data_IF_751359206131
#
_entry.id   IF_751359206131
#
_cell.length_a   1.000
_cell.length_b   1.000
_cell.length_c   1.000
_cell.angle_alpha   90.00
_cell.angle_beta   90.00
_cell.angle_gamma   90.00
#
_symmetry.space_group_name_H-M   'P 1'
#
loop_
_entity.id
_entity.type
_entity.pdbx_description
1 polymer ?
#
# COMPACT_ATOMS: atom_id res chain seq x y z
N UNK A 1 -5.53 22.26 3.18
CA UNK A 1 -4.14 21.34 3.69
C UNK A 1 -4.23 20.21 3.70
N UNK A 2 -3.67 19.58 3.17
CA UNK A 2 -3.56 17.79 2.80
C UNK A 2 -2.89 17.59 4.24
N UNK A 3 -3.56 16.34 4.79
CA UNK A 3 -3.05 16.32 6.44
C UNK A 3 -2.16 14.60 6.00
N UNK A 4 -0.71 14.82 5.87
CA UNK A 4 0.00 13.42 5.68
C UNK A 4 -0.48 12.45 6.25
N UNK A 5 -0.71 11.23 6.06
CA UNK A 5 -1.33 10.23 6.89
C UNK A 5 -0.22 9.36 7.10
N UNK A 6 0.87 9.28 7.34
CA UNK A 6 2.53 8.88 7.44
C UNK A 6 3.11 8.80 6.79
N UNK A 7 4.93 8.71 6.79
CA UNK A 7 5.83 8.63 6.62
C UNK A 7 6.21 7.23 6.49
N UNK A 8 6.75 5.98 6.17
CA UNK A 8 7.62 5.00 5.72
C UNK A 8 9.14 5.82 5.52
N UNK A 9 10.10 5.38 6.40
CA UNK A 9 11.34 5.14 6.33
C UNK A 9 12.11 4.27 5.18
N UNK A 10 12.11 4.54 4.26
CA UNK A 10 13.11 3.21 3.25
C UNK A 10 14.02 1.99 3.37
N UNK A 11 14.45 2.85 4.99
CA UNK A 11 15.44 2.03 5.22
C UNK A 11 14.97 0.77 6.48
N UNK A 12 13.61 1.26 6.61
CA UNK A 12 12.29 -0.15 6.89
C UNK A 12 11.85 -1.21 6.00
N UNK A 13 12.16 -0.67 4.50
CA UNK A 13 11.31 -1.41 3.58
C UNK A 13 12.20 -2.66 3.40
N UNK A 14 11.59 -3.75 3.24
CA UNK A 14 12.69 -4.72 2.83
C UNK A 14 12.03 -5.66 1.44
N UNK A 15 10.20 -5.80 1.34
CA UNK A 15 9.67 -6.08 0.42
C UNK A 15 9.03 -5.39 -0.41
N UNK A 16 9.02 -4.91 -2.09
CA UNK A 16 8.60 -4.65 -2.57
C UNK A 16 7.94 -5.26 -3.51
N UNK A 17 6.67 -5.92 -4.03
CA UNK A 17 6.82 -6.59 -5.30
C UNK A 17 5.12 -6.67 -5.44
N UNK A 18 4.97 -6.86 -6.93
CA UNK A 18 3.61 -7.39 -7.70
C UNK A 18 2.49 -8.37 -6.88
N UNK A 19 1.65 -7.39 -6.56
CA UNK A 19 0.58 -8.19 -5.87
C UNK A 19 -0.59 -8.86 -6.47
N UNK A 20 -1.28 -9.52 -6.44
CA UNK A 20 -2.46 -10.00 -7.13
C UNK A 20 -3.92 -9.91 -6.28
N UNK A 21 -4.25 -8.92 -5.89
CA UNK A 21 -5.48 -8.98 -5.10
C UNK A 21 -6.61 -9.98 -5.79
N UNK A 22 -7.15 -11.30 -5.60
CA UNK A 22 -8.52 -11.48 -5.92
C UNK A 22 -9.76 -11.08 -5.73
N UNK A 23 -10.62 -10.76 -6.82
CA UNK A 23 -11.67 -10.10 -6.61
C UNK A 23 -12.92 -11.16 -6.22
N UNK A 24 -12.56 -12.20 -5.16
CA UNK A 24 -13.28 -12.69 -4.21
C UNK A 24 -13.21 -12.37 -3.17
N UNK A 25 -14.77 -11.72 -2.46
CA UNK A 25 -14.64 -11.71 -1.09
C UNK A 25 -14.60 -12.90 0.03
N UNK A 26 -13.60 -13.08 1.17
CA UNK A 26 -13.73 -14.50 1.29
C UNK A 26 -12.49 -14.31 2.20
N UNK A 27 -11.70 -13.32 2.64
CA UNK A 27 -10.65 -13.28 4.29
C UNK A 27 -11.14 -12.43 5.34
N UNK A 28 -12.00 -12.72 6.24
CA UNK A 28 -11.58 -11.70 7.40
C UNK A 28 -10.34 -11.54 8.13
N UNK A 29 -9.97 -10.52 8.73
CA UNK A 29 -9.13 -10.63 10.07
C UNK A 29 -7.45 -10.50 9.29
N UNK A 30 -7.24 -9.37 9.14
CA UNK A 30 -6.56 -8.41 9.75
C UNK A 30 -6.91 -6.57 10.13
N UNK A 31 -6.77 -6.68 10.82
CA UNK A 31 -7.71 -5.25 11.67
C UNK A 31 -7.03 -4.49 11.09
N UNK A 32 -7.62 -3.36 10.40
CA UNK A 32 -7.95 -2.12 9.92
C UNK A 32 -9.30 -1.20 10.92
N UNK A 33 -7.97 -0.71 11.87
CA UNK A 33 -8.98 0.19 13.11
C UNK A 33 -9.62 1.32 12.06
N UNK A 34 -11.34 1.33 12.23
CA UNK A 34 -12.06 2.49 11.69
C UNK A 34 -11.68 3.77 11.55
N UNK A 35 -12.71 4.26 10.77
CA UNK A 35 -14.16 4.76 11.08
C UNK A 35 -14.64 5.21 9.65
N UNK A 36 -16.19 4.64 9.70
CA UNK A 36 -17.33 5.19 9.10
C UNK A 36 -17.40 5.92 7.78
N UNK A 37 -18.15 5.25 6.91
CA UNK A 37 -18.61 6.14 6.27
C UNK A 37 -19.24 5.19 4.53
N UNK A 38 -20.44 4.51 4.96
CA UNK A 38 -21.44 4.06 3.94
C UNK A 38 -21.39 3.06 2.90
N UNK A 39 -22.31 2.01 3.35
CA UNK A 39 -22.00 1.64 2.26
C UNK A 39 -22.20 1.06 0.57
N UNK A 40 -21.81 0.28 0.06
CA UNK A 40 -21.70 0.29 -1.40
C UNK A 40 -20.77 -0.82 -1.85
N UNK A 41 -20.92 -2.39 -2.08
CA UNK A 41 -20.09 -3.26 -2.57
C UNK A 41 -18.24 -3.04 -2.62
N UNK A 42 -18.23 -3.82 -1.16
CA UNK A 42 -16.43 -3.45 -1.17
C UNK A 42 -15.65 -4.58 -1.61
N UNK A 43 -15.09 -4.15 -2.95
CA UNK A 43 -14.72 -4.10 -4.15
C UNK A 43 -13.37 -3.95 -3.52
N UNK A 44 -12.08 -4.01 -3.79
CA UNK A 44 -10.79 -3.49 -3.88
C UNK A 44 -10.83 -2.21 -5.43
N UNK A 45 -10.70 -1.13 -5.22
CA UNK A 45 -10.22 -0.50 -6.23
C UNK A 45 -9.96 -0.59 -7.25
N UNK A 46 -10.32 -0.34 -8.82
CA UNK A 46 -9.64 -0.74 -10.10
C UNK A 46 -8.40 -0.49 -9.82
N UNK A 47 -7.45 -0.74 -9.98
CA UNK A 47 -6.03 -0.84 -10.00
C UNK A 47 -5.26 -1.85 -10.38
N UNK A 48 -3.33 -1.54 -10.46
CA UNK A 48 -3.03 -3.07 -10.39
C UNK A 48 -1.72 -2.70 -9.02
N UNK A 49 -2.59 -3.70 -8.25
CA UNK A 49 -1.68 -3.93 -7.04
C UNK A 49 -0.50 -4.05 -6.96
N UNK A 50 0.38 -3.36 -5.82
CA UNK A 50 1.62 -4.22 -5.73
C UNK A 50 1.41 -3.73 -4.01
N UNK A 51 2.56 -4.76 -2.79
CA UNK A 51 2.96 -4.49 -1.88
C UNK A 51 4.47 -4.43 -1.43
N UNK A 52 3.94 -4.05 0.09
CA UNK A 52 5.36 -3.03 0.65
C UNK A 52 5.42 -3.74 1.80
N UNK A 53 6.24 -4.45 2.29
CA UNK A 53 6.72 -5.30 3.63
C UNK A 53 7.61 -3.93 4.50
N UNK A 54 7.01 -3.92 5.52
CA UNK A 54 8.33 -2.54 6.39
C UNK A 54 8.37 -3.20 7.57
N UNK A 55 9.03 -3.00 8.69
CA UNK A 55 9.18 -3.06 9.93
C UNK A 55 9.79 -1.64 10.67
N UNK A 56 8.61 -1.59 11.61
CA UNK A 56 8.42 -0.28 12.53
C UNK A 56 8.11 -0.69 14.01
N UNK A 57 8.88 -0.29 14.86
CA UNK A 57 9.11 -0.41 16.11
C UNK A 57 8.97 -2.47 16.37
N UNK A 58 9.85 -2.74 15.79
CA UNK A 58 10.00 -4.08 16.09
C UNK A 58 9.35 -5.16 15.50
N UNK A 59 7.74 -4.34 14.53
CA UNK A 59 6.59 -5.36 14.21
C UNK A 59 6.89 -5.09 12.69
N UNK A 60 6.59 -6.21 11.95
CA UNK A 60 6.73 -6.48 10.82
C UNK A 60 4.92 -6.04 10.27
N UNK A 61 5.26 -5.15 8.88
CA UNK A 61 3.75 -4.60 8.41
C UNK A 61 3.83 -4.85 6.64
N UNK A 62 2.55 -4.98 6.38
CA UNK A 62 2.75 -5.34 4.75
C UNK A 62 1.58 -4.24 4.33
N UNK A 63 1.59 -3.12 3.70
CA UNK A 63 0.96 -2.54 2.66
C UNK A 63 0.50 -2.46 1.54
N UNK A 64 -0.93 -2.86 1.19
CA UNK A 64 -0.59 -2.88 0.04
C UNK A 64 -1.48 -1.67 -0.99
N UNK A 65 -0.70 -1.48 -2.26
CA UNK A 65 -0.66 0.20 -2.88
C UNK A 65 -1.72 -0.25 -3.80
N UNK A 66 -2.03 0.53 -4.86
CA UNK A 66 -2.77 0.87 -6.14
C UNK A 66 -2.00 1.44 -6.75
N UNK A 67 -1.83 0.89 -7.89
CA UNK A 67 -1.47 2.12 -9.04
C UNK A 67 -2.28 1.98 -9.95
N UNK A 68 -2.57 3.72 -10.54
CA UNK A 68 -3.99 3.47 -11.82
C UNK A 68 -3.02 3.02 -12.98
N UNK A 69 -1.66 3.14 -13.39
CA UNK A 69 -0.89 2.70 -14.75
C UNK A 69 -0.07 1.80 -14.55
N UNK A 70 0.34 1.04 -15.09
CA UNK A 70 1.44 -0.26 -15.00
C UNK A 70 2.52 0.58 -15.07
N UNK A 71 2.64 1.82 -16.13
CA UNK A 71 3.78 2.29 -16.03
C UNK A 71 4.35 2.84 -14.61
N UNK A 72 3.25 3.75 -13.63
CA UNK A 72 3.63 4.19 -11.96
C UNK A 72 3.67 3.08 -11.36
N UNK A 73 2.91 2.10 -11.70
CA UNK A 73 3.70 0.73 -10.99
C UNK A 73 4.67 0.40 -10.60
N UNK A 74 5.68 0.37 -12.15
CA UNK A 74 6.71 0.25 -12.27
C UNK A 74 7.49 0.63 -11.81
N UNK A 75 7.57 1.68 -12.22
CA UNK A 75 8.53 2.96 -11.45
C UNK A 75 8.34 2.76 -9.81
N UNK A 76 6.96 2.91 -9.18
CA UNK A 76 7.08 3.12 -7.90
C UNK A 76 7.80 2.01 -7.05
N UNK A 77 7.55 1.01 -7.64
CA UNK A 77 8.41 -0.36 -7.21
C UNK A 77 10.03 -0.18 -7.48
N UNK A 78 9.98 0.26 -8.85
CA UNK A 78 11.72 -0.05 -8.95
C UNK A 78 12.43 1.09 -8.00
N UNK A 79 11.90 2.30 -7.81
CA UNK A 79 12.40 3.72 -6.97
C UNK A 79 12.40 3.11 -5.52
N UNK A 80 11.33 2.43 -5.27
CA UNK A 80 11.64 1.84 -3.52
C UNK A 80 12.42 0.57 -3.24
N UNK A 81 12.86 0.02 -4.57
CA UNK A 81 13.68 -1.03 -4.36
C UNK A 81 15.22 0.04 -4.16
N UNK A 82 15.46 0.76 -5.21
CA UNK A 82 16.44 1.39 -5.42
C UNK A 82 16.69 2.52 -4.35
N UNK A 83 15.86 2.48 -3.29
CA UNK A 83 15.88 3.19 -1.85
C UNK A 83 16.04 4.79 -2.18
N UNK A 84 15.47 5.07 -3.26
CA UNK A 84 15.57 6.64 -3.82
C UNK A 84 14.72 7.57 -3.57
N UNK A 85 13.31 7.10 -2.79
CA UNK A 85 12.52 7.90 -2.40
C UNK A 85 11.88 7.37 -0.81
N UNK A 86 11.65 8.69 -0.41
CA UNK A 86 10.40 8.11 1.05
C UNK A 86 9.39 7.64 0.44
N UNK A 87 8.84 7.06 1.18
CA UNK A 87 7.15 6.89 0.50
C UNK A 87 6.31 7.80 1.78
N UNK A 88 5.91 8.84 0.89
CA UNK A 88 5.10 9.91 1.83
C UNK A 88 3.84 9.04 1.18
N UNK A 89 3.05 9.14 2.48
CA UNK A 89 1.49 8.33 2.03
C UNK A 89 0.44 9.59 1.91
N UNK A 90 1.23 10.41 1.20
CA UNK A 90 0.26 10.98 0.10
C UNK A 90 -0.21 10.65 -1.11
N UNK A 91 -1.16 9.40 -1.20
CA UNK A 91 -2.03 9.18 -1.98
C UNK A 91 -2.57 10.37 -2.72
N UNK A 92 -2.16 11.01 -4.12
CA UNK A 92 -3.08 12.02 -4.38
C UNK A 92 -4.29 11.49 -4.64
#
# INVERSE_FOLDING_TARGET
RRKERGRIAIENVHVVETATLGTSVGLGEVAAGSEAGSGGSGGIPPGLPFQVGYREAGQEYTLYLLAAREQDRAEWIRALRAGQHILCIDIQ
#
